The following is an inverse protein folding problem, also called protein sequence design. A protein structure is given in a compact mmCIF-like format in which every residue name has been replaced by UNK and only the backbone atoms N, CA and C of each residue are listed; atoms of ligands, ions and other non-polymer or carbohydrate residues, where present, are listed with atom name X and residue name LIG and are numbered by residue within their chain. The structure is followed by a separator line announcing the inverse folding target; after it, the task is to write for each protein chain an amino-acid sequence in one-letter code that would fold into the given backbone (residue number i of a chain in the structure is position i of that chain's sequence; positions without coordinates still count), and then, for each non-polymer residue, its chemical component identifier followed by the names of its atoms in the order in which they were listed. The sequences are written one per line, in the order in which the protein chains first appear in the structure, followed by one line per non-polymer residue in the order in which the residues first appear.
data_IF_695239639120
#
_entry.id   IF_695239639120
#
_cell.length_a   1.000
_cell.length_b   1.000
_cell.length_c   1.000
_cell.angle_alpha   90.00
_cell.angle_beta   90.00
_cell.angle_gamma   90.00
#
_symmetry.space_group_name_H-M   'P 1'
#
loop_
_entity.id
_entity.type
_entity.pdbx_description
1 polymer ?
#
# COMPACT_ATOMS: atom_id res chain seq x y z
N UNK A 1 0.18 26.52 21.26
CA UNK A 1 0.85 24.85 21.05
C UNK A 1 0.42 24.50 19.70
N UNK A 2 0.98 24.26 18.74
CA UNK A 2 0.22 24.16 17.04
C UNK A 2 1.00 22.88 17.15
N UNK A 3 0.39 22.01 16.86
CA UNK A 3 0.66 20.57 16.07
C UNK A 3 0.48 20.65 14.60
N UNK A 4 1.66 21.20 13.99
CA UNK A 4 1.90 21.10 12.29
C UNK A 4 1.98 19.53 12.06
N UNK A 5 1.19 18.81 11.27
CA UNK A 5 1.74 17.48 10.86
C UNK A 5 2.50 18.25 9.22
N UNK A 6 3.78 17.29 9.28
CA UNK A 6 4.17 17.41 7.48
C UNK A 6 3.29 17.09 6.42
N UNK A 7 2.56 18.01 6.14
CA UNK A 7 1.99 17.60 4.45
C UNK A 7 3.55 16.98 3.56
N UNK A 8 3.04 16.30 3.10
CA UNK A 8 4.13 16.01 1.82
C UNK A 8 4.45 16.95 0.60
N UNK A 9 5.36 17.66 0.30
CA UNK A 9 5.57 18.36 -0.39
C UNK A 9 5.38 17.87 -2.05
N UNK A 10 4.51 18.24 -2.70
CA UNK A 10 4.30 19.02 -4.23
C UNK A 10 5.80 18.62 -4.81
N UNK A 11 5.78 18.05 -5.45
CA UNK A 11 7.07 18.28 -6.35
C UNK A 11 6.76 19.32 -7.70
N UNK A 12 7.55 20.38 -7.37
CA UNK A 12 7.64 21.67 -8.24
C UNK A 12 8.69 22.63 -7.82
N UNK A 13 9.89 23.32 -8.07
CA UNK A 13 9.97 24.30 -8.52
C UNK A 13 11.15 24.31 -7.30
N UNK A 14 12.72 24.88 -6.90
CA UNK A 14 13.98 25.77 -7.08
C UNK A 14 15.20 24.68 -6.87
N UNK A 15 15.87 24.85 -7.80
CA UNK A 15 16.97 25.86 -8.02
C UNK A 15 17.65 25.87 -6.77
N UNK A 16 18.97 25.56 -7.05
CA UNK A 16 20.06 25.00 -6.53
C UNK A 16 20.81 26.52 -5.04
N UNK A 17 20.93 25.84 -4.36
CA UNK A 17 22.44 26.19 -4.00
C UNK A 17 23.06 24.99 -2.50
N UNK A 18 24.40 24.66 -2.67
CA UNK A 18 24.99 23.87 -1.57
C UNK A 18 24.73 24.54 -0.35
N UNK A 19 25.13 23.12 0.74
CA UNK A 19 26.57 22.57 1.18
C UNK A 19 25.61 21.87 2.30
N UNK A 20 26.80 20.55 2.27
CA UNK A 20 27.22 19.75 3.08
C UNK A 20 26.58 19.28 4.13
N UNK A 21 25.70 18.01 4.78
CA UNK A 21 26.56 16.73 4.69
C UNK A 21 25.42 15.76 4.30
N UNK A 22 25.78 14.41 4.03
CA UNK A 22 24.60 13.70 3.92
C UNK A 22 25.40 12.47 3.08
N UNK A 23 25.64 11.39 3.14
CA UNK A 23 25.90 9.87 2.98
C UNK A 23 24.79 9.31 1.92
N UNK A 24 25.51 9.37 0.59
CA UNK A 24 24.33 9.26 -0.38
C UNK A 24 24.74 7.63 -0.76
N UNK A 25 23.31 6.95 -0.34
CA UNK A 25 23.71 5.13 -1.04
C UNK A 25 23.74 5.91 -2.87
N UNK A 26 25.60 5.39 -2.83
CA UNK A 26 25.91 5.43 -4.14
C UNK A 26 25.33 4.87 -5.74
N UNK A 27 24.31 5.79 -6.43
CA UNK A 27 24.05 5.31 -7.87
C UNK A 27 25.33 5.63 -8.62
N UNK A 28 26.06 4.57 -8.84
CA UNK A 28 27.10 4.63 -9.77
C UNK A 28 26.56 5.07 -11.29
N UNK A 29 26.99 6.01 -11.78
CA UNK A 29 26.92 6.32 -13.10
C UNK A 29 27.09 4.81 -13.91
N UNK A 30 25.90 4.34 -14.71
CA UNK A 30 25.97 3.27 -15.53
C UNK A 30 26.81 4.03 -16.87
N UNK A 31 27.45 2.90 -17.52
CA UNK A 31 27.59 2.96 -18.89
C UNK A 31 26.83 3.06 -19.71
N UNK A 32 27.11 3.69 -20.92
CA UNK A 32 26.58 3.79 -22.16
C UNK A 32 26.09 2.25 -22.96
N UNK A 33 26.74 1.51 -22.48
CA UNK A 33 26.47 0.43 -23.11
C UNK A 33 25.17 -0.21 -22.23
N UNK A 34 25.68 -0.37 -20.71
CA UNK A 34 24.40 -1.02 -19.93
C UNK A 34 23.45 -0.80 -19.88
N UNK A 35 23.06 0.75 -20.28
CA UNK A 35 21.91 1.68 -20.41
C UNK A 35 21.07 0.80 -21.88
N UNK A 36 22.22 0.66 -23.07
CA UNK A 36 21.61 0.48 -24.40
C UNK A 36 21.01 -0.98 -23.81
N UNK A 37 21.60 -1.83 -23.10
CA UNK A 37 21.17 -3.13 -22.74
C UNK A 37 19.97 -3.76 -21.75
N UNK A 38 20.22 -2.53 -21.02
CA UNK A 38 18.85 -2.42 -20.35
C UNK A 38 17.09 -2.05 -21.08
N UNK A 39 17.81 -1.47 -22.08
CA UNK A 39 16.27 -1.16 -22.48
C UNK A 39 15.90 -2.48 -23.62
N UNK A 40 14.75 -3.01 -24.10
CA UNK A 40 14.19 -3.90 -24.96
C UNK A 40 12.31 -3.60 -25.39
N UNK A 41 12.81 -3.69 -26.45
CA UNK A 41 11.13 -3.93 -27.22
C UNK A 41 10.73 -5.70 -27.33
N UNK A 42 9.52 -5.83 -26.77
CA UNK A 42 8.54 -6.95 -26.58
C UNK A 42 7.65 -6.72 -27.80
N UNK A 43 8.17 -6.84 -29.04
CA UNK A 43 7.37 -7.06 -30.45
C UNK A 43 5.68 -7.73 -29.97
N UNK A 44 5.94 -8.81 -29.31
CA UNK A 44 4.46 -9.64 -29.37
C UNK A 44 3.53 -8.71 -28.24
N UNK A 45 3.33 -7.81 -27.78
CA UNK A 45 2.74 -6.85 -26.43
C UNK A 45 3.05 -5.47 -26.89
N UNK A 46 3.57 -5.33 -28.39
CA UNK A 46 4.02 -3.74 -28.73
C UNK A 46 4.29 -2.87 -27.40
N UNK A 47 5.17 -3.00 -26.30
CA UNK A 47 5.96 -2.42 -25.36
C UNK A 47 7.51 -2.50 -25.50
N UNK A 48 7.33 -1.17 -24.97
CA UNK A 48 9.13 -1.37 -24.66
C UNK A 48 9.14 -1.27 -23.26
N UNK A 49 10.41 -2.42 -22.75
CA UNK A 49 10.94 -2.65 -21.00
C UNK A 49 12.21 -2.40 -20.85
N UNK A 50 12.04 -1.49 -19.62
CA UNK A 50 13.84 -1.40 -18.84
C UNK A 50 13.51 -2.94 -18.15
N UNK A 51 14.84 -3.47 -18.56
CA UNK A 51 15.26 -5.15 -17.53
C UNK A 51 15.62 -4.93 -16.07
N UNK A 52 16.25 -3.51 -16.04
CA UNK A 52 16.81 -2.81 -14.62
C UNK A 52 15.53 -2.39 -13.86
N UNK A 53 14.45 -1.84 -14.19
CA UNK A 53 13.58 -1.28 -14.08
C UNK A 53 12.31 -2.46 -13.41
N UNK A 54 12.22 -3.14 -14.06
CA UNK A 54 11.31 -4.43 -14.50
C UNK A 54 10.24 -3.68 -14.87
N UNK A 55 9.96 -2.81 -16.14
CA UNK A 55 8.83 -2.37 -16.05
C UNK A 55 8.75 -1.88 -17.71
N UNK A 56 7.76 -1.40 -17.75
CA UNK A 56 7.47 -0.96 -19.48
C UNK A 56 7.61 0.18 -19.21
N UNK A 57 7.67 0.99 -20.23
CA UNK A 57 8.30 2.58 -20.32
C UNK A 57 7.32 3.00 -21.66
N UNK A 58 6.44 4.08 -21.11
CA UNK A 58 5.59 4.98 -22.09
C UNK A 58 6.37 6.06 -23.04
N UNK A 59 6.87 6.77 -21.74
CA UNK A 59 8.12 7.60 -22.58
C UNK A 59 9.36 7.51 -22.05
N UNK A 60 10.22 7.41 -22.90
CA UNK A 60 11.45 6.72 -22.93
C UNK A 60 12.41 7.61 -23.15
N UNK A 61 12.54 8.48 -23.05
CA UNK A 61 13.02 9.57 -22.93
C UNK A 61 12.87 10.47 -21.14
N UNK A 62 12.02 10.12 -20.88
CA UNK A 62 11.61 10.38 -19.59
C UNK A 62 12.25 9.54 -18.48
N UNK A 63 11.85 8.55 -19.10
CA UNK A 63 12.88 7.34 -17.86
C UNK A 63 14.17 7.09 -18.04
N UNK A 64 14.62 7.68 -19.13
CA UNK A 64 16.40 7.27 -19.06
C UNK A 64 16.79 8.53 -18.94
N UNK A 65 16.22 10.15 -18.55
CA UNK A 65 16.53 11.07 -17.87
C UNK A 65 16.64 10.96 -16.30
N UNK A 66 15.14 10.47 -16.17
CA UNK A 66 14.92 10.36 -14.29
C UNK A 66 15.05 9.05 -13.78
N UNK A 67 15.60 7.88 -14.35
CA UNK A 67 15.76 6.65 -13.53
C UNK A 67 17.40 6.39 -14.06
N UNK A 68 17.96 6.41 -15.00
CA UNK A 68 19.41 6.07 -15.67
C UNK A 68 20.25 7.40 -15.93
N UNK A 69 19.72 8.30 -15.54
CA UNK A 69 20.35 10.08 -15.27
C UNK A 69 21.43 10.15 -16.92
N UNK A 70 20.96 9.78 -18.04
CA UNK A 70 20.94 9.42 -19.48
C UNK A 70 21.88 10.66 -19.68
N UNK A 71 23.17 10.75 -20.14
CA UNK A 71 23.09 12.05 -21.21
C UNK A 71 22.23 12.44 -22.24
N UNK A 72 21.79 13.74 -22.46
CA UNK A 72 20.92 13.97 -23.23
C UNK A 72 21.25 13.07 -24.94
N UNK A 73 22.72 13.10 -24.79
CA UNK A 73 23.16 12.55 -26.34
C UNK A 73 22.61 11.17 -26.62
N UNK A 74 22.97 10.15 -25.23
CA UNK A 74 22.38 9.06 -25.31
C UNK A 74 21.04 8.68 -25.72
N UNK A 75 20.25 9.92 -24.88
CA UNK A 75 19.09 9.64 -24.67
C UNK A 75 18.30 9.79 -26.21
N UNK A 76 18.69 10.44 -26.68
CA UNK A 76 18.28 10.81 -28.04
C UNK A 76 18.34 9.36 -29.09
N UNK A 77 19.73 9.07 -29.02
CA UNK A 77 20.30 7.54 -29.66
C UNK A 77 19.67 6.21 -28.94
N UNK A 78 19.21 6.03 -28.17
CA UNK A 78 18.41 5.24 -27.81
C UNK A 78 16.69 5.68 -28.58
N UNK A 79 16.44 6.48 -27.88
CA UNK A 79 15.10 6.82 -28.51
C UNK A 79 15.04 6.73 -30.16
N UNK A 80 15.98 6.96 -30.88
CA UNK A 80 16.13 7.17 -32.32
C UNK A 80 16.37 5.39 -32.57
N UNK A 81 16.46 4.95 -32.13
CA UNK A 81 16.75 3.39 -31.94
C UNK A 81 15.21 2.12 -32.11
N UNK A 82 14.57 3.49 -31.13
CA UNK A 82 13.18 2.82 -31.46
C UNK A 82 12.14 3.16 -32.07
N UNK A 83 12.70 3.93 -32.84
CA UNK A 83 11.73 4.74 -33.86
C UNK A 83 11.09 4.09 -35.04
N UNK A 84 9.85 4.03 -35.32
CA UNK A 84 9.02 3.43 -36.37
C UNK A 84 8.39 2.05 -35.38
N UNK A 85 8.80 1.40 -33.84
CA UNK A 85 8.55 0.36 -33.44
C UNK A 85 7.07 0.94 -32.71
N UNK A 86 6.18 0.34 -32.78
CA UNK A 86 4.61 0.66 -31.92
C UNK A 86 4.46 0.54 -30.76
N UNK A 87 4.28 1.43 -30.57
CA UNK A 87 4.39 1.49 -28.76
C UNK A 87 3.12 1.66 -28.35
N UNK A 88 2.14 0.36 -27.42
CA UNK A 88 0.99 0.65 -27.27
C UNK A 88 0.78 1.39 -26.16
N UNK A 89 -0.07 2.11 -25.44
CA UNK A 89 -0.94 3.02 -24.57
C UNK A 89 -1.28 1.66 -23.34
N UNK A 90 -0.85 1.95 -21.96
CA UNK A 90 -1.21 1.08 -21.11
C UNK A 90 -2.60 0.23 -20.83
N UNK A 91 -3.48 1.09 -21.22
CA UNK A 91 -4.99 0.40 -21.38
C UNK A 91 -5.38 -0.53 -22.60
N UNK A 92 -4.35 -0.44 -23.44
CA UNK A 92 -4.96 -1.28 -25.06
C UNK A 92 -3.42 -2.15 -24.63
N UNK A 93 -2.36 -2.53 -23.73
CA UNK A 93 -1.69 -3.87 -24.21
C UNK A 93 -2.60 -5.04 -23.66
N UNK A 94 -2.95 -5.69 -24.60
CA UNK A 94 -2.95 -7.24 -24.37
C UNK A 94 -2.18 -8.24 -23.51
N UNK A 95 -2.63 -8.55 -22.11
CA UNK A 95 -1.88 -9.32 -21.19
C UNK A 95 -1.57 -11.04 -21.99
N UNK A 96 -0.61 -11.27 -21.54
CA UNK A 96 -0.54 -12.60 -21.78
C UNK A 96 -1.06 -13.54 -21.09
N UNK A 97 -1.83 -15.18 -22.31
CA UNK A 97 -2.41 -15.22 -21.47
C UNK A 97 -2.09 -16.12 -20.03
N UNK A 98 -2.93 -15.93 -19.27
CA UNK A 98 -2.44 -16.74 -17.44
C UNK A 98 -2.37 -17.73 -17.56
N UNK A 99 -1.42 -18.24 -16.55
CA UNK A 99 -0.57 -19.22 -16.95
C UNK A 99 0.80 -19.38 -18.16
N UNK A 100 1.17 -18.61 -18.85
CA UNK A 100 2.30 -18.56 -19.91
C UNK A 100 3.74 -18.26 -18.78
N UNK A 101 4.79 -18.70 -19.55
CA UNK A 101 5.87 -18.74 -19.19
C UNK A 101 6.04 -17.40 -18.30
N UNK A 102 6.96 -17.12 -17.42
CA UNK A 102 7.26 -15.73 -16.92
C UNK A 102 7.97 -14.61 -18.06
N UNK A 103 7.85 -13.38 -18.41
CA UNK A 103 8.65 -12.98 -19.12
C UNK A 103 10.07 -12.38 -18.75
N UNK A 104 11.23 -12.94 -18.97
CA UNK A 104 12.00 -12.86 -18.48
C UNK A 104 13.00 -10.80 -18.15
N UNK A 105 12.14 -10.19 -19.15
CA UNK A 105 12.56 -8.91 -18.96
C UNK A 105 12.04 -7.66 -18.10
N UNK A 106 10.88 -8.74 -17.58
CA UNK A 106 9.89 -8.28 -16.26
C UNK A 106 10.47 -8.72 -14.81
N UNK A 107 11.78 -9.42 -15.05
CA UNK A 107 12.64 -10.09 -13.71
C UNK A 107 11.69 -10.94 -13.00
N UNK A 108 12.14 -11.60 -11.88
CA UNK A 108 11.24 -12.55 -11.25
C UNK A 108 10.09 -12.12 -11.03
N UNK A 109 9.03 -13.12 -11.06
CA UNK A 109 7.31 -13.14 -10.34
C UNK A 109 7.39 -13.39 -9.14
N UNK A 110 6.61 -12.01 -9.15
CA UNK A 110 5.91 -11.19 -7.15
C UNK A 110 4.99 -12.89 -7.28
N UNK A 111 5.14 -12.47 -5.93
CA UNK A 111 4.08 -13.30 -5.07
C UNK A 111 2.76 -12.33 -4.80
N UNK A 112 1.39 -13.33 -5.67
CA UNK A 112 -0.19 -12.51 -5.84
C UNK A 112 -0.43 -13.74 -5.09
N UNK A 113 -2.20 -12.62 -4.77
CA UNK A 113 -3.36 -13.67 -3.77
C UNK A 113 -4.04 -13.72 -5.07
N UNK A 114 -4.92 -15.03 -5.51
CA UNK A 114 -5.96 -14.74 -6.46
C UNK A 114 -7.16 -16.12 -5.91
N UNK A 115 -8.03 -15.19 -5.81
CA UNK A 115 -9.28 -16.03 -5.19
C UNK A 115 -9.92 -16.71 -6.87
N UNK A 116 -10.39 -17.93 -6.89
CA UNK A 116 -11.08 -18.32 -8.42
C UNK A 116 -12.16 -17.85 -8.60
N UNK A 117 -13.36 -17.64 -7.30
CA UNK A 117 -14.63 -17.86 -7.50
C UNK A 117 -15.17 -16.39 -6.95
N UNK A 118 -16.54 -16.14 -6.94
CA UNK A 118 -16.87 -14.61 -7.33
C UNK A 118 -16.77 -14.24 -4.96
N UNK A 119 -17.61 -15.49 -4.81
CA UNK A 119 -17.86 -15.56 -3.26
C UNK A 119 -16.38 -16.69 -2.00
N UNK A 120 -15.44 -16.94 -2.94
CA UNK A 120 -14.92 -17.81 -2.04
C UNK A 120 -13.79 -17.25 -0.93
N UNK A 121 -13.94 -17.65 0.05
CA UNK A 121 -12.84 -17.05 1.17
C UNK A 121 -11.40 -18.02 1.42
N UNK A 122 -11.10 -19.12 0.46
CA UNK A 122 -9.85 -19.46 0.39
C UNK A 122 -8.92 -18.53 -1.23
N UNK A 123 -7.58 -17.90 -0.04
CA UNK A 123 -6.68 -17.78 -1.15
C UNK A 123 -5.69 -18.25 -1.44
N UNK A 124 -5.39 -18.44 -2.69
CA UNK A 124 -4.62 -19.07 -3.24
C UNK A 124 -3.05 -18.21 -3.88
N UNK A 125 -1.47 -18.91 -3.04
CA UNK A 125 -0.56 -17.84 -3.60
C UNK A 125 0.03 -18.80 -5.13
N UNK A 126 0.11 -17.59 -5.90
CA UNK A 126 0.18 -17.78 -7.16
C UNK A 126 1.39 -16.68 -7.53
N UNK A 127 2.22 -17.15 -8.74
CA UNK A 127 3.10 -16.20 -9.23
C UNK A 127 2.83 -15.24 -10.31
N UNK A 128 2.83 -13.80 -9.90
CA UNK A 128 2.09 -12.41 -11.12
C UNK A 128 3.72 -12.12 -11.59
N UNK A 129 3.22 -11.23 -12.71
CA UNK A 129 4.21 -10.48 -13.60
C UNK A 129 3.11 -9.19 -13.61
N UNK A 130 3.55 -7.43 -13.88
CA UNK A 130 2.98 -6.76 -14.32
C UNK A 130 4.01 -5.80 -15.50
N UNK A 131 3.48 -5.43 -15.96
CA UNK A 131 3.93 -4.36 -17.08
C UNK A 131 4.35 -3.05 -16.07
N UNK A 132 3.48 -3.00 -15.45
CA UNK A 132 3.72 -0.96 -15.02
C UNK A 132 3.72 -1.98 -13.21
N UNK A 133 4.76 -0.93 -12.52
CA UNK A 133 4.68 -0.87 -11.13
C UNK A 133 4.32 0.05 -10.18
N UNK A 134 4.29 1.46 -11.16
CA UNK A 134 3.72 2.37 -10.78
C UNK A 134 2.06 3.05 -11.37
N UNK A 135 1.38 3.65 -10.21
CA UNK A 135 0.27 4.74 -10.76
C UNK A 135 -0.88 3.22 -10.85
N UNK A 136 -2.40 4.06 -10.64
CA UNK A 136 -3.32 3.02 -10.81
C UNK A 136 -3.81 2.24 -11.99
N UNK A 137 -3.29 2.11 -12.61
CA UNK A 137 -3.85 1.06 -13.87
C UNK A 137 -2.71 -0.10 -13.75
N UNK A 138 -2.35 0.08 -12.71
CA UNK A 138 -1.24 -1.87 -12.40
C UNK A 138 -2.21 -2.96 -12.61
N UNK A 139 -1.93 -3.87 -13.72
CA UNK A 139 -2.31 -4.81 -14.41
C UNK A 139 -1.64 -6.40 -14.18
N UNK A 140 -2.02 -7.39 -13.63
CA UNK A 140 -1.44 -8.51 -12.92
C UNK A 140 -1.76 -9.50 -13.78
N UNK A 141 -1.04 -10.37 -14.46
CA UNK A 141 -1.05 -11.85 -15.06
C UNK A 141 -0.39 -12.35 -14.41
N UNK A 142 -1.39 -13.77 -14.15
CA UNK A 142 -0.22 -14.81 -13.33
C UNK A 142 0.22 -15.67 -14.02
N UNK A 143 1.85 -15.92 -13.78
CA UNK A 143 2.68 -16.95 -14.91
C UNK A 143 3.04 -17.93 -14.40
N UNK A 144 3.92 -19.60 -14.77
CA UNK A 144 3.34 -20.23 -14.07
C UNK A 144 5.23 -20.20 -14.33
N UNK A 145 6.11 -20.01 -12.88
CA UNK A 145 7.65 -20.13 -12.78
C UNK A 145 7.55 -21.52 -12.40
N UNK A 146 7.63 -22.46 -13.02
CA UNK A 146 7.77 -23.74 -12.74
C UNK A 146 8.69 -23.82 -11.47
N UNK A 147 8.31 -24.69 -10.74
CA UNK A 147 8.87 -24.80 -9.40
C UNK A 147 10.08 -25.61 -9.53
N UNK A 148 11.20 -24.75 -9.93
CA UNK A 148 12.71 -24.89 -9.69
C UNK A 148 13.04 -25.80 -8.26
N UNK A 149 12.47 -26.35 -7.93
CA UNK A 149 13.50 -27.68 -7.37
C UNK A 149 14.55 -27.92 -8.44
N UNK A 150 16.05 -26.90 -7.93
CA UNK A 150 17.04 -27.33 -8.65
C UNK A 150 17.17 -29.01 -8.54
N UNK A 151 17.02 -29.57 -9.71
CA UNK A 151 17.49 -30.84 -9.86
C UNK A 151 19.20 -31.05 -10.12
N UNK A 152 19.83 -31.03 -9.04
CA UNK A 152 21.26 -31.08 -9.58
C UNK A 152 21.50 -32.43 -9.43
N UNK A 153 21.55 -33.36 -11.01
CA UNK A 153 21.89 -34.02 -11.21
C UNK A 153 23.56 -34.73 -11.17
N UNK A 154 23.89 -35.05 -10.64
CA UNK A 154 25.30 -35.77 -10.57
C UNK A 154 26.29 -36.14 -9.25
N UNK A 155 25.93 -36.39 -8.16
CA UNK A 155 26.78 -38.04 -8.10
C UNK A 155 26.32 -38.67 -7.31
N UNK A 156 26.04 -40.17 -7.69
CA UNK A 156 25.89 -41.11 -6.47
C UNK A 156 26.70 -40.97 -5.21
N UNK A 157 25.66 -41.00 -3.72
CA UNK A 157 25.83 -41.60 -2.65
C UNK A 157 24.82 -41.13 -1.65
N UNK A 158 24.63 -42.19 -1.53
CA UNK A 158 23.12 -42.03 -0.59
C UNK A 158 23.11 -41.46 0.50
N UNK A 159 22.57 -40.88 0.51
CA UNK A 159 22.35 -39.39 2.07
C UNK A 159 21.17 -40.04 2.61
N UNK A 160 21.49 -40.19 3.75
CA UNK A 160 20.50 -40.72 5.11
C UNK A 160 19.68 -39.89 5.21
N UNK A 161 17.59 -40.93 4.80
CA UNK A 161 16.89 -40.18 5.10
C UNK A 161 17.12 -39.48 6.48
N UNK A 162 17.60 -39.66 7.73
CA UNK A 162 17.32 -38.91 8.30
C UNK A 162 18.14 -37.29 8.69
N UNK A 163 18.49 -37.28 7.57
CA UNK A 163 18.75 -35.44 7.34
C UNK A 163 18.11 -34.26 6.63
N UNK A 164 17.45 -34.81 5.76
CA UNK A 164 16.46 -34.35 4.87
C UNK A 164 15.20 -34.24 5.75
N UNK A 165 15.22 -35.16 6.71
CA UNK A 165 13.98 -35.41 7.86
C UNK A 165 14.11 -34.33 9.00
N UNK A 166 15.48 -34.33 9.62
CA UNK A 166 15.72 -33.07 10.23
C UNK A 166 15.66 -31.41 10.04
N UNK A 167 15.96 -31.26 8.92
CA UNK A 167 16.07 -30.16 8.26
C UNK A 167 14.37 -29.80 7.97
N UNK A 168 13.22 -30.38 6.99
CA UNK A 168 11.90 -30.40 7.49
C UNK A 168 11.37 -30.14 8.91
N UNK A 169 11.67 -30.93 9.80
CA UNK A 169 11.39 -30.75 11.14
C UNK A 169 11.70 -29.16 11.45
N UNK A 170 12.49 -28.99 11.39
CA UNK A 170 13.20 -27.27 12.08
C UNK A 170 12.92 -26.63 11.40
N UNK A 171 12.46 -26.79 9.66
CA UNK A 171 12.12 -25.71 9.02
C UNK A 171 10.05 -25.65 9.79
N UNK A 172 9.70 -26.60 9.65
CA UNK A 172 8.54 -26.52 10.63
C UNK A 172 8.45 -26.05 11.65
N UNK A 173 8.94 -26.26 12.47
CA UNK A 173 9.00 -25.61 14.00
C UNK A 173 9.69 -24.31 13.93
N UNK A 174 10.44 -24.02 12.84
CA UNK A 174 11.04 -22.48 12.74
C UNK A 174 9.73 -21.57 12.19
N UNK A 175 8.84 -22.02 10.93
CA UNK A 175 7.71 -21.80 10.65
C UNK A 175 6.58 -21.31 12.16
N UNK A 176 5.99 -22.25 13.01
CA UNK A 176 5.66 -22.33 14.07
C UNK A 176 6.41 -21.46 14.88
N UNK A 177 7.03 -21.18 15.07
CA UNK A 177 7.58 -19.81 15.93
C UNK A 177 7.68 -18.51 15.58
N UNK A 178 7.87 -18.69 13.99
CA UNK A 178 7.71 -17.19 13.49
C UNK A 178 6.12 -17.00 13.37
N UNK A 179 5.33 -17.82 13.23
CA UNK A 179 3.88 -17.52 13.36
C UNK A 179 3.51 -17.05 14.72
N UNK A 180 4.10 -17.92 16.03
CA UNK A 180 3.67 -17.48 16.76
C UNK A 180 4.26 -16.16 17.41
N UNK A 181 5.43 -15.37 16.83
CA UNK A 181 6.28 -14.11 17.10
C UNK A 181 5.37 -13.32 16.36
N UNK A 182 4.67 -14.00 14.93
CA UNK A 182 4.16 -13.04 14.23
C UNK A 182 2.49 -12.57 15.16
N UNK A 183 2.06 -13.52 15.57
CA UNK A 183 0.48 -13.27 16.32
C UNK A 183 0.97 -12.53 17.74
N UNK A 184 1.73 -12.81 18.42
CA UNK A 184 2.30 -12.26 19.27
C UNK A 184 2.51 -10.46 19.40
N UNK A 185 2.98 -10.30 17.88
CA UNK A 185 3.35 -8.82 17.33
C UNK A 185 1.71 -8.67 17.18
N UNK A 186 1.28 -8.77 16.87
CA UNK A 186 -0.10 -8.44 16.40
C UNK A 186 -1.33 -7.84 17.52
N UNK A 187 -0.70 -8.81 18.73
CA UNK A 187 -1.51 -8.13 19.97
C UNK A 187 -0.99 -6.83 20.72
N UNK A 188 -1.52 -5.82 20.67
CA UNK A 188 -1.32 -4.85 21.32
C UNK A 188 -0.82 -5.25 22.68
N UNK A 189 0.51 -4.85 22.56
CA UNK A 189 1.41 -5.09 23.92
C UNK A 189 1.17 -3.63 24.86
N UNK A 190 0.84 -3.39 25.97
CA UNK A 190 0.66 -2.65 26.81
C UNK A 190 1.85 -1.64 26.81
N UNK A 191 2.94 -1.94 26.66
CA UNK A 191 3.82 -1.24 25.90
C UNK A 191 3.43 0.27 24.72
N UNK A 192 3.24 -0.39 23.83
CA UNK A 192 2.56 0.65 22.45
C UNK A 192 1.73 1.41 22.59
N UNK A 193 0.48 0.90 23.65
CA UNK A 193 -0.27 1.79 24.67
C UNK A 193 -0.05 3.38 24.80
N UNK A 194 1.90 2.81 25.29
CA UNK A 194 2.14 4.08 26.18
C UNK A 194 2.30 5.72 25.37
N UNK A 195 2.04 5.20 23.45
CA UNK A 195 2.33 6.63 22.95
C UNK A 195 1.75 7.74 22.89
N UNK A 196 -0.41 7.21 22.87
CA UNK A 196 -1.00 8.31 23.21
C UNK A 196 -1.52 8.28 24.23
N UNK A 197 -1.19 9.27 25.53
CA UNK A 197 -1.48 8.90 26.85
C UNK A 197 -2.32 10.72 26.87
N UNK A 198 -3.67 10.92 25.71
CA UNK A 198 -4.41 11.91 26.11
C UNK A 198 -5.65 11.96 27.16
N UNK A 199 -5.78 12.72 27.90
CA UNK A 199 -6.85 12.83 29.09
C UNK A 199 -8.01 12.08 28.16
N UNK A 200 -8.55 12.02 27.09
CA UNK A 200 -9.30 11.35 26.16
C UNK A 200 -9.33 9.86 26.28
N UNK A 201 -8.41 8.95 26.08
CA UNK A 201 -7.95 7.97 25.76
C UNK A 201 -8.84 7.34 27.38
N UNK A 202 -8.03 7.54 28.07
CA UNK A 202 -7.87 7.35 29.78
C UNK A 202 -9.63 7.75 30.39
N UNK A 203 -9.87 8.64 29.62
CA UNK A 203 -10.95 8.85 30.49
C UNK A 203 -12.38 7.45 29.54
N UNK A 204 -11.99 7.39 28.20
CA UNK A 204 -12.61 6.66 27.59
C UNK A 204 -12.83 5.00 27.87
N UNK A 205 -11.67 5.29 28.27
CA UNK A 205 -11.32 3.18 28.29
C UNK A 205 -10.46 2.29 27.24
N UNK A 206 -10.13 3.48 26.27
CA UNK A 206 -9.55 3.17 24.84
C UNK A 206 -8.56 1.87 25.45
N UNK A 207 -7.39 2.02 26.22
CA UNK A 207 -5.96 1.26 26.43
C UNK A 207 -6.26 -0.03 27.09
N UNK A 208 -7.35 -0.13 28.23
CA UNK A 208 -7.96 -1.50 28.74
C UNK A 208 -8.86 -2.04 27.66
N UNK A 209 -9.40 -1.53 26.64
CA UNK A 209 -10.17 -2.11 25.53
C UNK A 209 -9.64 -3.07 24.65
N UNK A 210 -8.18 -2.47 24.38
CA UNK A 210 -7.33 -2.63 23.00
C UNK A 210 -6.51 -3.31 23.87
N UNK A 211 -6.05 -3.82 25.17
CA UNK A 211 -4.77 -4.70 25.80
C UNK A 211 -5.45 -5.81 25.76
N UNK A 212 -3.83 -6.43 25.09
CA UNK A 212 -4.59 -7.90 24.68
C UNK A 212 -5.39 -8.32 23.53
N UNK A 213 -5.59 -7.46 22.99
CA UNK A 213 -6.67 -7.75 21.43
C UNK A 213 -5.74 -7.56 19.99
N UNK A 214 -6.08 -8.20 19.35
CA UNK A 214 -5.12 -8.37 18.27
C UNK A 214 -6.00 -7.32 16.89
N UNK A 215 -4.42 -6.39 16.83
CA UNK A 215 -4.61 -5.37 15.88
C UNK A 215 -5.36 -5.54 14.70
N UNK A 216 -5.23 -6.70 13.74
CA UNK A 216 -5.52 -6.77 12.81
C UNK A 216 -7.31 -7.12 12.63
N UNK A 217 -7.39 -8.15 13.60
CA UNK A 217 -8.39 -8.18 14.13
C UNK A 217 -9.71 -6.54 14.47
N UNK A 218 -9.09 -5.72 15.16
CA UNK A 218 -9.93 -4.75 15.69
C UNK A 218 -9.52 -3.84 14.43
N UNK A 219 -8.83 -3.58 13.51
CA UNK A 219 -8.89 -2.71 12.14
C UNK A 219 -10.08 -3.63 11.37
N UNK A 220 -10.18 -4.72 11.12
CA UNK A 220 -11.13 -4.99 10.45
C UNK A 220 -12.50 -4.93 11.08
N UNK A 221 -12.95 -4.75 12.14
CA UNK A 221 -13.87 -4.60 12.82
C UNK A 221 -14.54 -3.37 12.54
N UNK A 222 -13.22 -2.75 12.30
CA UNK A 222 -13.19 -0.82 12.14
C UNK A 222 -13.45 -0.56 10.17
N UNK A 223 -13.44 -1.94 10.01
CA UNK A 223 -14.14 -1.75 8.43
C UNK A 223 -15.41 -0.62 8.45
N UNK A 224 -15.44 -0.34 6.44
CA UNK A 224 -16.68 0.14 6.31
C UNK A 224 -17.27 -1.03 6.12
N UNK A 225 -18.71 -0.89 5.99
CA UNK A 225 -19.74 -2.22 6.15
C UNK A 225 -19.61 -2.35 4.46
N UNK A 226 -19.97 -4.13 4.14
CA UNK A 226 -19.98 -4.62 2.85
C UNK A 226 -21.14 -4.46 2.99
N UNK A 227 -21.88 -5.15 1.80
CA UNK A 227 -23.21 -5.81 0.72
C UNK A 227 -23.77 -6.81 1.71
N UNK A 228 -23.47 -7.46 2.91
CA UNK A 228 -24.39 -8.38 3.60
C UNK A 228 -24.64 -7.59 4.92
N UNK A 229 -23.82 -6.47 5.39
CA UNK A 229 -23.97 -5.97 6.53
C UNK A 229 -25.40 -4.73 6.59
N UNK A 230 -26.36 -5.13 5.74
CA UNK A 230 -27.54 -4.35 5.80
C UNK A 230 -27.74 -2.76 6.82
N UNK A 231 -27.91 -3.63 7.92
CA UNK A 231 -28.17 -2.54 9.27
C UNK A 231 -27.07 -1.92 9.41
N UNK A 232 -25.32 -2.34 9.08
CA UNK A 232 -24.90 -1.38 9.16
C UNK A 232 -24.34 -0.09 8.40
N UNK A 233 -24.70 -0.86 7.01
CA UNK A 233 -25.01 0.48 5.96
C UNK A 233 -25.98 1.47 6.21
N UNK A 234 -26.87 0.96 7.00
CA UNK A 234 -27.84 2.01 7.18
C UNK A 234 -27.38 2.86 7.99
N UNK A 235 -26.76 2.38 9.18
CA UNK A 235 -26.04 3.16 10.18
C UNK A 235 -25.18 4.35 9.56
N UNK A 236 -24.24 3.35 8.87
CA UNK A 236 -23.29 4.21 7.88
C UNK A 236 -23.83 5.71 7.10
N UNK A 237 -25.04 5.60 6.58
CA UNK A 237 -25.61 5.90 5.62
C UNK A 237 -26.34 7.43 6.72
N UNK A 238 -26.92 7.22 8.00
CA UNK A 238 -27.50 8.32 8.66
C UNK A 238 -26.23 8.71 9.45
N UNK A 239 -24.68 8.36 9.88
CA UNK A 239 -23.88 8.63 10.44
C UNK A 239 -23.68 9.70 9.73
N UNK A 240 -23.29 9.47 8.42
CA UNK A 240 -22.17 10.43 7.16
C UNK A 240 -23.58 11.83 6.87
N UNK A 241 -25.07 11.42 7.19
CA UNK A 241 -25.88 12.09 6.92
C UNK A 241 -25.37 13.43 7.99
N UNK A 242 -25.83 12.77 9.25
CA UNK A 242 -25.42 13.26 10.66
C UNK A 242 -24.35 14.30 10.51
N UNK A 243 -23.61 13.56 10.20
CA UNK A 243 -21.99 14.82 10.18
C UNK A 243 -22.38 16.02 9.07
N UNK A 244 -22.99 15.26 8.09
CA UNK A 244 -22.92 16.65 6.51
C UNK A 244 -23.55 17.62 7.40
N UNK A 245 -24.83 17.12 7.78
CA UNK A 245 -25.93 18.13 8.65
C UNK A 245 -25.35 19.38 9.30
N UNK A 246 -24.73 18.12 10.30
CA UNK A 246 -24.13 19.17 11.55
C UNK A 246 -23.02 20.18 11.19
N UNK A 247 -22.12 19.80 10.22
CA UNK A 247 -20.96 20.80 9.47
C UNK A 247 -21.96 21.92 8.75
N UNK A 248 -22.83 21.76 7.78
CA UNK A 248 -23.38 22.74 7.07
C UNK A 248 -23.99 23.23 8.40
N UNK A 249 -24.33 23.06 8.81
CA UNK A 249 -25.53 23.78 10.30
C UNK A 249 -24.86 24.57 11.09
N UNK A 250 -23.37 24.61 11.29
CA UNK A 250 -22.28 25.48 11.60
C UNK A 250 -22.62 27.12 11.84
N UNK A 251 -22.73 27.01 9.97
CA UNK A 251 -22.95 28.44 9.43
C UNK A 251 -24.22 29.03 9.94
N UNK A 252 -25.05 28.37 10.96
CA UNK A 252 -26.34 28.92 11.04
C UNK A 252 -26.32 29.39 12.94
N UNK A 253 -24.96 28.53 13.32
CA UNK A 253 -24.40 29.19 15.02
C UNK A 253 -23.93 30.83 14.59
N UNK A 254 -23.86 31.28 15.95
CA UNK A 254 -23.23 32.76 16.11
C UNK A 254 -21.97 32.48 16.31
N UNK A 255 -21.05 33.48 16.43
CA UNK A 255 -19.47 33.04 15.97
C UNK A 255 -19.19 32.84 17.73
N UNK A 256 -19.64 33.16 18.83
CA UNK A 256 -19.19 32.95 20.12
C UNK A 256 -19.69 31.32 20.30
N UNK A 257 -20.82 30.53 20.03
CA UNK A 257 -21.41 29.01 19.70
C UNK A 257 -20.15 28.57 18.94
N UNK A 258 -19.67 29.06 18.02
CA UNK A 258 -18.77 28.10 17.08
C UNK A 258 -17.35 28.40 18.23
N UNK A 259 -16.97 29.49 18.83
CA UNK A 259 -15.51 29.07 19.32
C UNK A 259 -15.92 28.25 20.67
N UNK A 260 -17.11 28.26 21.05
CA UNK A 260 -17.20 27.51 22.46
C UNK A 260 -16.76 25.98 21.53
N UNK A 261 -17.29 25.64 20.71
CA UNK A 261 -17.79 24.32 20.32
C UNK A 261 -16.25 23.92 19.57
N UNK A 262 -15.50 24.97 19.13
CA UNK A 262 -13.74 24.44 18.78
C UNK A 262 -12.84 24.22 20.24
N UNK A 263 -12.98 24.94 21.00
CA UNK A 263 -12.52 24.77 22.73
C UNK A 263 -12.88 23.00 22.39
N UNK A 264 -11.32 22.97 23.59
CA UNK A 264 -10.90 21.96 23.93
C UNK A 264 -10.95 21.86 25.90
N UNK A 265 -11.33 23.51 25.96
CA UNK A 265 -11.16 23.42 27.30
C UNK A 265 -13.07 24.26 27.70
N UNK A 266 -13.15 23.84 29.18
CA UNK A 266 -14.61 24.09 29.29
C UNK A 266 -14.61 25.59 29.94
N UNK A 267 -13.97 26.07 29.82
CA UNK A 267 -14.01 27.24 30.88
C UNK A 267 -13.50 28.84 30.46
N UNK A 268 -13.21 28.51 28.41
CA UNK A 268 -12.69 29.61 27.79
C UNK A 268 -12.73 28.93 26.42
N UNK A 269 -13.77 29.84 25.43
CA UNK A 269 -13.83 29.97 24.63
C UNK A 269 -12.52 29.64 23.19
N UNK A 270 -12.21 29.49 22.39
CA UNK A 270 -11.22 29.24 21.49
C UNK A 270 -11.00 30.54 20.51
N UNK A 271 -9.94 31.47 20.16
CA UNK A 271 -10.05 32.16 19.77
C UNK A 271 -10.42 32.10 18.13
N UNK A 272 -10.30 30.98 17.64
CA UNK A 272 -11.11 30.77 16.32
C UNK A 272 -12.56 29.87 16.37
N UNK A 273 -13.36 30.65 15.47
CA UNK A 273 -14.45 29.58 15.31
C UNK A 273 -13.96 28.26 15.06
N UNK A 274 -15.27 27.32 14.78
CA UNK A 274 -15.05 26.41 14.44
C UNK A 274 -15.44 26.18 12.81
N UNK A 275 -15.01 25.62 12.04
CA UNK A 275 -15.54 25.87 10.50
C UNK A 275 -15.84 24.56 9.84
N UNK A 276 -16.36 24.80 8.72
CA UNK A 276 -16.43 23.48 7.53
C UNK A 276 -15.04 23.44 7.33
N UNK A 277 -14.44 22.52 6.92
CA UNK A 277 -13.53 22.53 5.81
C UNK A 277 -13.41 22.66 4.32
N UNK A 278 -12.58 23.25 4.07
CA UNK A 278 -12.53 23.66 3.15
C UNK A 278 -12.52 23.22 2.01
N UNK A 279 -11.72 22.04 2.12
CA UNK A 279 -11.72 20.39 1.07
C UNK A 279 -12.82 19.81 1.19
N UNK A 280 -14.05 20.12 0.54
CA UNK A 280 -15.00 18.76 0.24
C UNK A 280 -13.94 17.22 0.65
N UNK A 281 -13.41 16.80 -0.03
CA UNK A 281 -12.63 15.49 -0.04
C UNK A 281 -12.09 15.10 1.85
N UNK A 282 -11.66 16.42 1.86
CA UNK A 282 -11.01 15.94 3.73
C UNK A 282 -12.35 15.66 4.55
N UNK A 283 -13.57 16.42 4.52
CA UNK A 283 -14.60 16.57 5.12
C UNK A 283 -14.98 15.23 5.00
N UNK A 284 -15.17 14.32 3.67
CA UNK A 284 -15.54 12.84 3.54
C UNK A 284 -14.84 12.54 4.19
N UNK A 285 -13.59 12.37 4.22
CA UNK A 285 -12.72 11.45 5.32
C UNK A 285 -12.69 11.63 6.62
N UNK A 286 -12.69 13.11 7.01
CA UNK A 286 -13.07 12.55 7.95
C UNK A 286 -14.86 11.90 8.31
N UNK A 287 -15.76 12.05 7.99
CA UNK A 287 -16.90 11.79 8.19
C UNK A 287 -17.00 10.72 8.22
N UNK A 288 -16.08 9.53 7.42
CA UNK A 288 -15.48 8.13 7.19
C UNK A 288 -15.22 7.73 8.32
N UNK A 289 -14.26 8.58 9.19
CA UNK A 289 -13.50 7.86 10.52
C UNK A 289 -14.96 8.02 11.26
N UNK A 290 -15.51 8.58 11.47
CA UNK A 290 -16.94 8.40 12.34
C UNK A 290 -17.60 7.30 12.20
N UNK A 291 -18.10 7.31 10.47
CA UNK A 291 -18.98 5.66 10.22
C UNK A 291 -18.06 4.62 10.97
N UNK A 292 -16.24 4.69 10.56
CA UNK A 292 -15.91 3.16 10.66
C UNK A 292 -16.09 2.90 12.34
N UNK A 293 -15.95 4.17 13.47
CA UNK A 293 -15.93 4.35 14.34
C UNK A 293 -17.32 3.82 14.87
N UNK A 294 -18.27 4.40 14.46
CA UNK A 294 -19.42 3.73 14.71
C UNK A 294 -20.13 2.37 14.36
N UNK A 295 -19.22 1.58 13.02
CA UNK A 295 -19.31 0.57 12.44
C UNK A 295 -18.96 -0.50 13.75
N UNK A 296 -17.43 -0.10 13.92
CA UNK A 296 -16.63 -0.98 14.81
C UNK A 296 -17.67 -1.31 16.26
N UNK A 297 -18.46 -0.70 17.12
CA UNK A 297 -19.38 -0.52 18.38
C UNK A 297 -19.97 -1.62 17.73
N UNK A 298 -20.81 -1.10 16.69
CA UNK A 298 -21.84 -2.10 16.57
C UNK A 298 -21.50 -2.98 16.35
N UNK A 299 -20.45 -3.32 15.75
CA UNK A 299 -19.72 -5.05 15.23
C UNK A 299 -19.37 -5.75 17.15
N UNK A 300 -19.05 -4.84 17.81
CA UNK A 300 -18.15 -5.70 19.14
C UNK A 300 -19.60 -5.39 20.29
N UNK A 301 -20.57 -4.75 19.88
CA UNK A 301 -21.63 -5.49 20.61
C UNK A 301 -22.38 -6.58 20.29
N UNK A 302 -22.66 -6.54 18.93
CA UNK A 302 -22.86 -7.50 18.75
C UNK A 302 -22.14 -9.00 18.74
N UNK A 303 -21.11 -8.82 18.92
CA UNK A 303 -19.98 -10.24 19.02
C UNK A 303 -20.41 -9.82 21.21
N UNK A 304 -20.80 -9.14 21.60
CA UNK A 304 -20.61 -9.36 23.08
C UNK A 304 -21.91 -10.10 23.21
N UNK A 305 -23.21 -10.30 22.55
CA UNK A 305 -24.27 -9.98 22.49
C UNK A 305 -24.60 -11.95 22.21
N UNK A 306 -23.68 -12.38 21.71
CA UNK A 306 -23.75 -13.52 20.72
C UNK A 306 -23.01 -14.74 21.57
#
# INVERSE_FOLDING_TARGET
MEFCWPAQPSAAQASRTTTTDSTPVHQAAQSHNAIEDAICYLAAHAVIVCKQHATAVQNLDAHLRDYHNAPKRLRREIAESYQGKTVLHTKQIILPSPLGPPIEELGKPLDGFQCSEEDCSFITRVKVQTFFRTGGLQRYFVVNAGDSSTGDSNSALSAPCDVADNVKREMAEWETVQREEEQRMQLMDAAVAKTDQTGWFKRTGWPEHFAGRNLAHLAHQARLPDRGEVKLQLAAALVEGLVERSVRGLSTLDRESRRWLRSARRDNPDLRPLTQLQNAESQARYASYMVRFVCYFLRIIADEEA
#
